data_IF_281727805590
#
_entry.id   IF_281727805590
#
_cell.length_a   1.000
_cell.length_b   1.000
_cell.length_c   1.000
_cell.angle_alpha   90.00
_cell.angle_beta   90.00
_cell.angle_gamma   90.00
#
_symmetry.space_group_name_H-M   'P 1'
#
loop_
_entity.id
_entity.type
_entity.pdbx_description
1 polymer ?
#
# COMPACT_ATOMS: atom_id res chain seq x y z
N UNK A 1 2.71 1.38 28.05
CA UNK A 1 2.19 2.91 28.04
C UNK A 1 0.77 3.17 28.46
N UNK A 2 0.55 4.59 28.31
CA UNK A 2 -0.40 5.18 28.39
C UNK A 2 -0.64 6.38 27.68
N UNK A 3 -1.91 6.28 26.88
CA UNK A 3 -1.91 7.62 26.24
C UNK A 3 -2.17 8.54 26.93
N UNK A 4 -2.30 10.03 26.20
CA UNK A 4 -2.37 10.87 26.86
C UNK A 4 -3.51 11.25 28.16
N UNK A 5 -4.53 10.57 27.78
CA UNK A 5 -5.47 10.04 28.32
C UNK A 5 -5.64 8.81 29.97
N UNK A 6 -4.60 8.52 29.99
CA UNK A 6 -4.42 7.53 30.69
C UNK A 6 -4.86 5.99 29.96
N UNK A 7 -5.25 6.02 29.00
CA UNK A 7 -5.50 4.46 28.87
C UNK A 7 -5.05 3.99 28.19
N UNK A 8 -4.57 2.53 28.62
CA UNK A 8 -3.66 1.58 27.94
C UNK A 8 -3.71 1.03 26.42
N UNK A 9 -2.87 1.33 25.40
CA UNK A 9 -2.97 1.89 24.73
C UNK A 9 -3.24 0.48 23.71
N UNK A 10 -4.15 -0.02 22.85
CA UNK A 10 -4.20 -1.17 22.28
C UNK A 10 -2.87 -1.36 21.61
N UNK A 11 -2.62 -2.71 21.56
CA UNK A 11 -0.78 -3.41 20.52
C UNK A 11 -1.71 -4.02 19.78
N UNK A 12 -1.19 -3.93 18.07
CA UNK A 12 -1.23 -4.46 16.81
C UNK A 12 -0.31 -5.54 16.86
N UNK A 13 -0.56 -6.75 15.96
CA UNK A 13 0.32 -7.02 14.81
C UNK A 13 1.00 -6.31 13.67
N UNK A 14 2.20 -6.21 13.67
CA UNK A 14 2.80 -6.23 12.31
C UNK A 14 4.46 -7.16 12.23
N UNK A 15 4.58 -6.67 11.06
CA UNK A 15 6.12 -7.52 10.57
C UNK A 15 7.17 -6.92 10.11
N UNK A 16 8.33 -6.37 10.72
CA UNK A 16 9.06 -5.89 10.44
C UNK A 16 10.63 -6.04 10.03
N UNK A 17 11.05 -5.19 9.33
CA UNK A 17 12.93 -5.18 9.98
C UNK A 17 13.48 -4.14 10.11
N UNK A 18 14.78 -4.87 11.11
CA UNK A 18 15.59 -3.51 11.59
C UNK A 18 16.77 -3.45 10.90
N UNK A 19 16.98 -4.19 9.96
CA UNK A 19 18.07 -4.05 9.07
C UNK A 19 17.82 -5.08 7.83
N UNK A 20 19.04 -4.33 7.03
CA UNK A 20 18.68 -5.62 5.34
C UNK A 20 19.84 -6.40 5.14
N UNK A 21 19.80 -7.43 6.20
CA UNK A 21 20.03 -8.74 6.53
C UNK A 21 19.90 -9.71 5.16
N UNK A 22 20.48 -10.75 5.25
CA UNK A 22 20.28 -11.99 4.36
C UNK A 22 18.87 -12.46 5.05
N UNK A 23 18.05 -13.02 3.80
CA UNK A 23 16.50 -13.41 3.86
C UNK A 23 16.48 -14.93 4.75
N UNK A 24 17.33 -15.38 4.76
CA UNK A 24 17.88 -16.92 5.16
C UNK A 24 18.12 -16.69 6.68
N UNK A 25 18.53 -15.90 7.01
CA UNK A 25 18.57 -15.18 8.70
C UNK A 25 17.32 -14.96 9.46
N UNK A 26 16.82 -15.62 10.43
CA UNK A 26 15.47 -15.07 11.05
C UNK A 26 15.30 -14.17 11.71
N UNK A 27 15.99 -13.44 11.89
CA UNK A 27 15.59 -11.98 12.06
C UNK A 27 15.74 -10.67 11.12
N UNK A 28 15.75 -11.36 9.40
CA UNK A 28 15.65 -11.05 8.39
C UNK A 28 14.62 -9.87 8.31
N UNK A 29 13.39 -10.70 8.79
CA UNK A 29 11.77 -10.41 8.97
C UNK A 29 11.51 -10.79 10.63
N UNK A 30 10.68 -9.88 11.26
CA UNK A 30 10.36 -10.13 12.38
C UNK A 30 9.13 -10.38 12.88
N UNK A 31 8.32 -10.93 13.93
CA UNK A 31 6.74 -10.23 14.09
C UNK A 31 7.22 -9.31 15.49
N UNK A 32 6.25 -8.43 15.29
CA UNK A 32 6.20 -6.86 15.89
C UNK A 32 5.24 -7.01 16.72
N UNK A 33 4.56 -6.09 18.10
CA UNK A 33 3.59 -5.83 18.64
C UNK A 33 3.99 -4.10 18.77
N UNK A 34 3.77 -3.69 17.81
CA UNK A 34 2.77 -2.33 18.06
C UNK A 34 1.89 -1.30 18.77
N UNK A 35 2.17 0.08 18.99
CA UNK A 35 0.86 0.50 19.32
C UNK A 35 0.05 0.78 18.10
N UNK A 36 -1.43 0.79 18.46
CA UNK A 36 -2.48 1.18 17.17
C UNK A 36 -2.14 2.43 17.10
N UNK A 37 -2.44 2.93 15.84
CA UNK A 37 -2.09 4.17 15.22
C UNK A 37 -3.47 5.45 15.56
N UNK A 38 -3.86 6.34 15.60
CA UNK A 38 -5.45 6.65 15.40
C UNK A 38 -5.28 8.08 14.71
N UNK A 39 -6.84 8.10 13.75
CA UNK A 39 -6.41 8.62 12.88
C UNK A 39 -6.46 10.34 12.91
N UNK A 40 -6.01 11.32 12.37
CA UNK A 40 -5.77 12.85 12.95
C UNK A 40 -5.47 13.31 11.19
N UNK A 41 -6.00 14.65 11.06
CA UNK A 41 -5.95 15.31 9.76
C UNK A 41 -6.63 14.57 8.75
N UNK A 42 -5.92 14.49 7.69
CA UNK A 42 -6.54 13.49 6.44
C UNK A 42 -6.17 12.05 6.26
N UNK A 43 -6.45 11.57 7.88
CA UNK A 43 -5.54 10.25 7.64
C UNK A 43 -6.55 9.50 7.98
N UNK A 44 -6.74 8.39 7.07
CA UNK A 44 -7.62 6.87 6.91
C UNK A 44 -7.11 5.97 8.45
N UNK A 45 -7.33 5.18 9.31
CA UNK A 45 -7.09 4.15 10.10
C UNK A 45 -7.47 2.58 9.42
N UNK A 46 -7.31 2.53 8.63
CA UNK A 46 -7.18 1.25 7.74
C UNK A 46 -6.94 -0.42 8.44
N UNK A 47 -8.32 -1.23 8.36
CA UNK A 47 -7.90 -2.69 9.08
C UNK A 47 -7.69 -3.31 8.05
N UNK A 48 -6.48 -3.71 8.03
CA UNK A 48 -6.08 -4.40 6.82
C UNK A 48 -6.18 -6.07 6.73
N UNK A 49 -6.72 -6.29 5.34
CA UNK A 49 -7.78 -7.08 5.37
C UNK A 49 -6.74 -8.59 4.51
N UNK A 50 -5.95 -7.68 3.06
CA UNK A 50 -5.15 -8.39 2.45
C UNK A 50 -3.80 -7.35 1.82
N UNK A 51 -2.68 -7.87 1.59
CA UNK A 51 -1.87 -6.87 1.07
C UNK A 51 -1.01 -7.78 -0.49
N UNK A 52 -0.48 -6.88 -1.12
CA UNK A 52 0.42 -7.20 -1.92
C UNK A 52 2.14 -7.22 -2.52
N UNK A 53 2.58 -8.40 -2.31
CA UNK A 53 3.81 -8.23 -2.38
C UNK A 53 4.69 -7.60 -3.62
N UNK A 54 5.09 -6.80 -3.78
CA UNK A 54 5.91 -6.10 -5.08
C UNK A 54 7.86 -5.82 -4.61
N UNK A 55 8.27 -6.03 -6.01
CA UNK A 55 9.77 -5.78 -6.15
C UNK A 55 10.54 -4.63 -5.36
N UNK A 56 9.61 -3.72 -5.13
CA UNK A 56 9.73 -2.57 -3.94
C UNK A 56 10.01 -3.07 -2.14
N UNK A 57 9.47 -4.03 -2.13
CA UNK A 57 9.16 -4.47 -0.76
C UNK A 57 10.79 -5.12 -0.25
N UNK A 58 11.11 -6.26 -1.29
CA UNK A 58 12.39 -6.78 -0.91
C UNK A 58 13.80 -5.41 -0.79
N UNK A 59 13.67 -4.69 -2.47
CA UNK A 59 14.72 -3.85 -2.46
C UNK A 59 14.81 -2.87 -1.53
N UNK A 60 13.79 -2.46 -1.19
CA UNK A 60 13.64 -1.71 0.28
C UNK A 60 14.04 -2.06 1.44
N UNK A 61 13.95 -3.66 1.63
CA UNK A 61 14.22 -4.36 3.09
C UNK A 61 15.74 -4.41 2.53
N UNK A 62 16.33 -4.90 1.64
CA UNK A 62 17.79 -5.39 1.39
C UNK A 62 18.97 -3.77 1.45
N UNK A 63 18.17 -2.34 1.44
CA UNK A 63 18.51 -1.40 2.09
C UNK A 63 18.67 -0.55 3.25
N UNK A 64 18.05 -1.47 4.04
CA UNK A 64 18.04 -0.69 5.14
C UNK A 64 18.84 -0.85 5.97
N UNK A 65 19.41 0.25 6.77
CA UNK A 65 20.36 0.28 7.69
C UNK A 65 20.11 0.13 8.74
N UNK A 66 21.18 -0.72 9.79
CA UNK A 66 20.92 -0.91 11.08
C UNK A 66 19.93 0.53 11.96
N UNK A 67 18.48 -0.15 12.58
CA UNK A 67 17.96 0.58 13.52
C UNK A 67 17.34 0.15 14.70
N UNK A 68 17.29 0.85 15.72
CA UNK A 68 16.90 0.68 16.52
C UNK A 68 15.12 0.11 17.01
N UNK A 69 14.99 1.10 15.51
CA UNK A 69 13.15 1.51 15.60
C UNK A 69 12.91 0.32 13.98
N UNK A 70 11.89 -0.78 14.21
CA UNK A 70 12.30 -1.72 12.99
C UNK A 70 10.91 -0.51 11.92
N UNK A 71 11.29 -0.83 11.00
CA UNK A 71 10.83 -0.19 9.23
C UNK A 71 9.55 -1.52 9.32
N UNK A 72 8.16 -1.45 9.49
CA UNK A 72 7.24 -2.19 8.71
C UNK A 72 7.34 -2.07 7.12
N UNK A 73 7.20 -2.85 6.69
CA UNK A 73 7.42 -2.53 4.93
C UNK A 73 6.06 -3.25 4.06
N UNK A 74 5.48 -2.71 3.05
CA UNK A 74 4.72 -3.43 2.31
C UNK A 74 3.90 -2.13 2.04
N UNK A 75 3.36 -2.15 0.67
CA UNK A 75 2.95 -1.02 -0.02
C UNK A 75 1.44 -1.35 -0.61
N UNK A 76 0.97 -2.23 -1.27
CA UNK A 76 0.49 -2.40 -1.96
C UNK A 76 -0.85 -3.09 -0.69
N UNK A 77 -2.35 -2.42 -0.42
CA UNK A 77 -3.34 -3.19 0.64
C UNK A 77 -4.82 -2.93 0.28
N UNK A 78 -5.68 -3.89 0.53
CA UNK A 78 -7.07 -3.66 0.87
C UNK A 78 -7.70 -3.99 2.41
N UNK A 79 -8.48 -3.35 2.71
CA UNK A 79 -9.28 -3.04 4.21
C UNK A 79 -10.10 -1.96 4.03
N UNK A 80 -10.41 -2.09 5.22
CA UNK A 80 -11.79 -0.97 5.91
C UNK A 80 -11.40 -0.38 6.57
N UNK A 81 -12.44 1.01 6.54
CA UNK A 81 -11.65 2.13 6.99
C UNK A 81 -12.60 1.65 8.74
N UNK A 82 -11.35 2.13 9.43
CA UNK A 82 -12.20 1.98 11.11
C UNK A 82 -12.48 3.43 12.08
N UNK A 83 -11.16 4.19 11.74
CA UNK A 83 -11.15 5.83 11.85
C UNK A 83 -10.87 6.80 10.46
N UNK A 84 -11.56 8.03 10.78
CA UNK A 84 -10.94 8.77 9.81
C UNK A 84 -10.67 10.41 10.76
N UNK A 85 -9.71 10.86 9.95
CA UNK A 85 -9.17 12.48 10.37
C UNK A 85 -10.30 13.41 10.44
N UNK A 86 -9.98 14.42 10.71
CA UNK A 86 -11.23 15.14 11.07
C UNK A 86 -11.75 16.16 9.75
N UNK A 87 -10.31 16.06 8.70
CA UNK A 87 -10.47 16.81 7.71
C UNK A 87 -10.62 15.69 6.16
N UNK A 88 -10.92 14.78 6.48
CA UNK A 88 -11.61 13.70 5.54
C UNK A 88 -13.48 14.05 5.25
N UNK A 89 -13.23 14.04 3.84
CA UNK A 89 -14.96 14.62 3.67
C UNK A 89 -15.29 13.06 2.72
N UNK A 90 -14.37 12.58 1.59
CA UNK A 90 -14.69 11.89 0.95
C UNK A 90 -14.61 10.14 0.85
N UNK A 91 -14.58 9.59 2.58
CA UNK A 91 -14.55 8.14 2.85
C UNK A 91 -15.59 8.24 3.82
N UNK A 92 -16.03 6.94 4.67
CA UNK A 92 -16.50 7.00 5.72
C UNK A 92 -16.41 5.64 6.39
N UNK A 93 -16.74 5.43 7.57
CA UNK A 93 -16.43 3.89 8.79
C UNK A 93 -17.16 2.96 7.47
N UNK A 94 -16.53 2.03 7.40
CA UNK A 94 -16.35 0.71 7.26
C UNK A 94 -16.53 0.76 5.85
N UNK A 95 -15.82 1.83 4.82
CA UNK A 95 -15.83 1.57 3.48
C UNK A 95 -14.44 0.76 3.34
N UNK A 96 -14.87 -0.15 1.84
CA UNK A 96 -13.74 -0.89 1.57
C UNK A 96 -12.85 -0.32 0.83
N UNK A 97 -11.35 0.19 1.06
CA UNK A 97 -10.46 0.67 0.44
C UNK A 97 -9.00 -0.19 0.09
N UNK A 98 -8.81 0.17 -0.79
CA UNK A 98 -7.55 -0.15 -1.56
C UNK A 98 -6.53 1.06 -1.83
N UNK A 99 -5.12 0.63 -1.65
CA UNK A 99 -3.88 1.90 -2.15
C UNK A 99 -2.91 0.68 -1.55
N UNK A 100 -1.76 2.03 -2.87
CA UNK A 100 0.06 1.40 -2.41
C UNK A 100 0.71 2.04 -1.76
N UNK A 101 0.16 3.07 -0.94
CA UNK A 101 0.76 3.66 0.59
C UNK A 101 1.62 4.43 -0.36
N UNK A 102 2.77 4.69 0.71
CA UNK A 102 4.26 5.85 0.30
C UNK A 102 5.59 5.32 1.56
N UNK A 103 6.28 5.77 0.99
CA UNK A 103 7.56 5.70 1.73
C UNK A 103 8.40 6.11 2.82
N UNK A 104 7.48 7.15 3.30
CA UNK A 104 7.68 8.26 4.42
C UNK A 104 7.21 7.89 5.88
N UNK A 105 5.91 6.42 5.87
CA UNK A 105 4.98 5.96 6.64
C UNK A 105 5.62 4.67 6.44
N UNK A 106 4.79 4.31 7.68
CA UNK A 106 4.42 2.62 8.44
C UNK A 106 3.95 1.94 7.14
N UNK A 107 4.56 1.09 6.73
CA UNK A 107 3.97 0.42 5.42
C UNK A 107 3.12 -0.83 5.70
N UNK A 108 2.55 -2.03 4.95
CA UNK A 108 0.97 -2.49 4.90
C UNK A 108 0.97 -3.43 5.81
N UNK A 109 2.42 -3.84 6.12
CA UNK A 109 2.58 -5.56 6.70
C UNK A 109 1.77 -5.48 8.11
N UNK A 110 1.12 -4.85 8.71
CA UNK A 110 0.43 -4.67 9.71
C UNK A 110 -1.33 -4.67 9.79
N UNK A 111 -1.82 -4.69 11.15
CA UNK A 111 -2.79 -4.61 11.23
C UNK A 111 -3.67 -3.53 11.06
N UNK A 112 -3.05 -2.79 11.22
CA UNK A 112 -3.97 -1.30 11.20
C UNK A 112 -2.91 -0.52 10.40
N UNK A 113 -3.09 0.29 9.38
CA UNK A 113 -1.96 1.29 8.78
C UNK A 113 -3.02 2.24 8.81
N UNK A 114 -2.33 3.81 8.89
CA UNK A 114 -2.67 4.70 9.00
C UNK A 114 -2.11 5.40 7.24
N UNK A 115 -3.56 5.98 6.69
CA UNK A 115 -3.07 6.33 5.28
C UNK A 115 -3.67 7.60 4.80
N UNK A 116 -2.80 8.55 4.16
CA UNK A 116 -3.43 9.81 3.86
C UNK A 116 -4.73 9.40 2.88
N UNK A 117 -6.03 10.01 3.09
CA UNK A 117 -6.86 9.84 1.83
C UNK A 117 -6.88 10.16 0.23
N UNK A 118 -5.94 11.39 -0.08
CA UNK A 118 -5.69 11.50 -0.99
C UNK A 118 -5.05 10.21 -2.00
N UNK A 119 -4.36 9.15 -1.39
CA UNK A 119 -3.60 8.73 -1.70
C UNK A 119 -4.79 6.83 -1.90
N UNK A 120 -5.83 7.21 -1.36
CA UNK A 120 -7.13 5.95 -0.88
C UNK A 120 -7.58 6.28 -2.17
N UNK A 121 -8.67 4.91 -3.22
CA UNK A 121 -10.03 4.56 -3.46
C UNK A 121 -10.60 3.41 -3.15
N UNK A 122 -11.80 4.03 -3.26
CA UNK A 122 -12.69 2.74 -2.95
C UNK A 122 -12.42 1.46 -4.12
N UNK A 123 -12.52 0.34 -2.86
CA UNK A 123 -12.30 -1.08 -3.66
C UNK A 123 -13.15 -1.74 -4.22
N UNK A 124 -12.76 -2.13 -5.85
CA UNK A 124 -13.30 -2.75 -6.56
C UNK A 124 -14.48 -3.51 -5.95
N UNK A 125 -15.94 -3.41 -6.29
CA UNK A 125 -16.89 -4.21 -5.72
C UNK A 125 -16.70 -5.87 -5.88
N UNK A 126 -16.09 -5.91 -7.85
CA UNK A 126 -16.54 -7.81 -8.00
C UNK A 126 -15.52 -7.91 -7.82
N UNK A 127 -14.08 -7.44 -6.77
CA UNK A 127 -12.83 -8.46 -6.69
C UNK A 127 -13.19 -9.05 -5.63
N UNK A 128 -11.93 -9.85 -4.77
CA UNK A 128 -12.06 -10.30 -3.05
C UNK A 128 -10.79 -9.41 -3.08
N UNK A 129 -10.47 -9.42 -1.68
CA UNK A 129 -9.49 -8.75 -0.49
C UNK A 129 -8.02 -8.99 -1.51
N UNK A 130 -7.79 -9.99 -1.96
CA UNK A 130 -6.40 -10.85 -2.80
C UNK A 130 -6.44 -9.88 -4.01
N UNK A 131 -7.66 -9.68 -4.74
CA UNK A 131 -7.25 -9.08 -6.37
C UNK A 131 -7.70 -8.54 -5.96
N UNK A 132 -8.10 -7.37 -5.27
CA UNK A 132 -8.13 -5.86 -5.24
C UNK A 132 -6.87 -5.52 -4.66
N UNK A 133 -6.28 -6.04 -3.38
CA UNK A 133 -4.67 -5.83 -3.17
C UNK A 133 -3.85 -5.83 -3.54
N UNK A 134 -3.89 -6.93 -5.22
CA UNK A 134 -2.80 -6.82 -6.08
C UNK A 134 -3.00 -5.99 -7.56
N UNK A 135 -3.54 -5.07 -7.20
CA UNK A 135 -3.50 -3.85 -8.23
C UNK A 135 -3.00 -2.73 -8.48
N UNK A 136 -2.89 -1.94 -6.85
CA UNK A 136 -3.10 -0.42 -7.31
C UNK A 136 -1.41 -0.07 -7.12
N UNK A 137 -0.60 -0.49 -6.81
CA UNK A 137 0.85 -0.22 -7.23
C UNK A 137 1.11 -0.60 -8.82
N UNK A 138 1.07 -2.05 -9.21
CA UNK A 138 0.60 -2.37 -10.79
C UNK A 138 0.09 -1.01 -11.57
N UNK A 139 -1.04 -1.03 -11.01
CA UNK A 139 -2.15 0.21 -11.90
C UNK A 139 -1.65 1.05 -11.87
N UNK A 140 -1.24 1.90 -10.87
CA UNK A 140 -0.12 3.07 -10.93
C UNK A 140 0.44 3.36 -11.74
N UNK A 141 1.89 2.50 -12.08
CA UNK A 141 2.83 2.38 -12.75
C UNK A 141 2.64 2.30 -14.06
N UNK A 142 1.89 1.00 -13.98
CA UNK A 142 0.82 1.36 -15.93
C UNK A 142 0.25 2.47 -16.30
N UNK A 143 -0.50 3.19 -15.39
CA UNK A 143 -1.17 4.24 -15.90
C UNK A 143 -0.25 5.21 -16.06
N UNK A 144 0.70 5.58 -15.39
CA UNK A 144 1.84 7.10 -15.20
C UNK A 144 2.52 6.87 -16.56
N UNK A 145 3.13 5.28 -16.20
CA UNK A 145 4.17 5.03 -17.64
C UNK A 145 3.47 5.45 -19.15
N UNK A 146 2.18 5.04 -19.21
CA UNK A 146 1.39 5.15 -20.37
C UNK A 146 1.01 6.76 -20.58
N UNK A 147 -0.01 7.31 -19.66
CA UNK A 147 -0.29 8.59 -20.18
C UNK A 147 0.48 9.54 -19.62
N UNK A 148 0.93 9.63 -18.45
CA UNK A 148 1.80 11.12 -18.08
C UNK A 148 3.03 11.05 -18.71
N UNK A 149 4.08 9.83 -18.49
CA UNK A 149 5.36 9.62 -19.56
C UNK A 149 5.28 9.74 -20.63
N UNK A 150 4.65 8.60 -21.24
CA UNK A 150 4.53 8.38 -22.80
C UNK A 150 3.71 9.19 -23.57
N UNK A 151 3.07 9.84 -22.77
CA UNK A 151 1.57 10.70 -23.78
C UNK A 151 0.51 10.30 -24.60
N UNK A 152 0.26 8.66 -24.33
CA UNK A 152 -1.03 8.46 -24.34
C UNK A 152 -2.15 9.00 -24.42
N UNK A 153 -3.09 9.15 -24.75
CA UNK A 153 -4.54 9.47 -24.84
C UNK A 153 -5.27 8.67 -23.89
N UNK A 154 -5.72 8.57 -22.49
CA UNK A 154 -6.76 7.78 -21.93
C UNK A 154 -8.15 7.70 -22.28
N UNK A 155 -8.53 8.14 -23.78
CA UNK A 155 -9.49 7.93 -24.15
C UNK A 155 -9.98 6.96 -25.15
N UNK A 156 -11.00 6.51 -25.84
CA UNK A 156 -11.42 5.65 -26.93
C UNK A 156 -11.18 6.04 -28.09
N UNK A 157 -10.49 5.50 -28.87
CA UNK A 157 -9.77 6.01 -30.62
C UNK A 157 -8.92 6.72 -30.57
N UNK A 158 -8.73 7.29 -29.80
CA UNK A 158 -7.32 8.66 -29.41
C UNK A 158 -6.23 8.44 -30.05
N UNK A 159 -5.59 6.80 -30.20
CA UNK A 159 -4.54 6.39 -30.08
C UNK A 159 -4.45 5.59 -31.03
N UNK A 160 -5.59 5.92 -32.59
CA UNK A 160 -5.40 4.95 -33.46
C UNK A 160 -3.81 5.45 -34.63
N UNK A 161 -3.95 3.76 -34.68
CA UNK A 161 -2.29 3.73 -35.79
C UNK A 161 -1.29 4.41 -35.24
N UNK A 162 -1.43 4.12 -33.48
CA UNK A 162 -0.13 3.94 -32.62
C UNK A 162 0.18 2.62 -32.62
N UNK A 163 1.45 2.25 -32.50
CA UNK A 163 1.95 0.45 -31.78
C UNK A 163 2.57 1.14 -30.73
N UNK A 164 2.38 0.13 -29.29
CA UNK A 164 3.18 0.02 -28.49
C UNK A 164 3.59 -1.45 -28.01
N UNK A 165 4.92 -1.72 -28.30
CA UNK A 165 5.54 -2.92 -27.53
C UNK A 165 5.63 -2.87 -26.41
N UNK A 166 4.61 -3.84 -25.75
CA UNK A 166 5.25 -4.07 -23.56
C UNK A 166 6.03 -5.39 -23.81
N UNK A 167 7.45 -5.33 -23.15
CA UNK A 167 8.68 -6.29 -23.34
C UNK A 167 7.86 -6.48 -22.03
N UNK A 168 7.95 -8.08 -21.56
CA UNK A 168 7.62 -8.92 -20.13
C UNK A 168 6.32 -7.92 -19.92
N UNK A 169 4.91 -8.15 -20.81
CA UNK A 169 3.64 -8.05 -20.86
C UNK A 169 3.26 -8.98 -19.71
N UNK A 170 3.49 -9.97 -19.67
CA UNK A 170 2.89 -11.37 -18.51
C UNK A 170 3.41 -10.83 -17.00
N UNK A 171 4.09 -9.74 -16.99
CA UNK A 171 4.59 -9.43 -15.64
C UNK A 171 3.29 -8.80 -15.04
N UNK A 172 3.27 -8.46 -13.56
CA UNK A 172 2.52 -7.44 -12.77
C UNK A 172 2.37 -6.23 -13.52
N UNK A 173 2.74 -5.14 -13.84
CA UNK A 173 2.73 -4.08 -15.07
C UNK A 173 2.44 -4.47 -16.40
N UNK A 174 3.11 -5.14 -16.65
CA UNK A 174 2.50 -5.28 -17.93
C UNK A 174 1.20 -6.02 -18.22
N UNK A 175 0.87 -6.88 -17.58
CA UNK A 175 -0.60 -7.36 -17.53
C UNK A 175 -1.64 -6.34 -17.56
N UNK A 176 -1.45 -5.35 -16.64
CA UNK A 176 -2.41 -4.04 -16.18
C UNK A 176 -2.18 -3.11 -17.68
N UNK A 177 -1.01 -3.21 -18.14
CA UNK A 177 -0.22 -2.01 -19.49
C UNK A 177 -1.35 -2.31 -20.61
N UNK A 178 -1.43 -3.84 -20.94
CA UNK A 178 -2.42 -4.86 -22.04
C UNK A 178 -3.61 -4.61 -21.95
N UNK A 179 -4.37 -4.26 -20.41
CA UNK A 179 -5.35 -3.81 -20.48
C UNK A 179 -5.78 -2.01 -20.52
N UNK A 180 -5.27 -1.37 -20.30
CA UNK A 180 -5.28 0.07 -20.34
C UNK A 180 -5.38 0.48 -21.92
#
# INVERSE_FOLDING_TARGET
LNDENGEKMEKMSAIGAFEGIDITNSKALVDLKLDKPTAKDRDLLVEVTAVSVNPVDFKVRQGLKKSETPCVLGWDAVGTVVEIGEQVTDFKLGDRVYYAGEFSRSGSNQAFQLVDDRLVALAPSNLSDAEAAAMPLTALTGYELLFEKMGFIPAENANQGKTLLIINGAGGVGSIAIQL
#
